data_IF_971521220127
#
_entry.id   IF_971521220127
#
_cell.length_a   1.000
_cell.length_b   1.000
_cell.length_c   1.000
_cell.angle_alpha   90.00
_cell.angle_beta   90.00
_cell.angle_gamma   90.00
#
_symmetry.space_group_name_H-M   'P 1'
#
loop_
_entity.id
_entity.type
_entity.pdbx_description
1 polymer ?
#
# COMPACT_ATOMS: atom_id res chain seq x y z
N UNK A 1 1.98 13.67 -9.27
CA UNK A 1 1.95 13.38 -7.62
C UNK A 1 3.13 12.74 -7.54
N UNK A 2 3.94 13.14 -6.24
CA UNK A 2 5.22 12.69 -5.78
C UNK A 2 4.85 11.23 -4.76
N UNK A 3 5.38 9.96 -5.42
CA UNK A 3 5.25 8.66 -4.51
C UNK A 3 6.08 8.74 -3.31
N UNK A 4 5.42 9.24 -1.91
CA UNK A 4 6.09 9.04 -0.78
C UNK A 4 6.99 8.18 -0.41
N UNK A 5 8.54 7.86 -0.22
CA UNK A 5 9.34 7.06 0.45
C UNK A 5 8.93 5.75 0.76
N UNK A 6 9.49 4.66 0.73
CA UNK A 6 9.06 3.21 1.80
C UNK A 6 9.27 3.24 3.00
N UNK A 7 9.81 4.52 3.22
CA UNK A 7 10.34 4.71 4.61
C UNK A 7 9.10 5.40 5.80
N UNK A 8 8.25 5.62 4.96
CA UNK A 8 6.80 6.11 5.24
C UNK A 8 6.08 5.26 6.14
N UNK A 9 5.81 5.41 7.23
CA UNK A 9 5.32 4.61 8.34
C UNK A 9 3.77 4.23 8.00
N UNK A 10 2.92 4.59 7.18
CA UNK A 10 2.07 4.73 6.64
C UNK A 10 1.68 3.46 5.80
N UNK A 11 2.79 3.15 4.91
CA UNK A 11 3.30 2.30 3.80
C UNK A 11 2.64 0.89 4.78
N UNK A 12 3.41 1.11 5.98
CA UNK A 12 3.06 -0.04 6.82
C UNK A 12 2.16 -0.17 7.39
N UNK A 13 1.36 0.72 7.86
CA UNK A 13 0.19 0.53 8.58
C UNK A 13 -0.65 0.31 7.57
N UNK A 14 -1.43 0.30 6.34
CA UNK A 14 -2.09 -0.16 5.19
C UNK A 14 -1.52 -1.59 5.30
N UNK A 15 -0.74 -2.19 5.01
CA UNK A 15 -0.57 -3.45 5.14
C UNK A 15 -0.91 -4.16 6.31
N UNK A 16 -0.91 -3.44 7.58
CA UNK A 16 -1.58 -4.20 8.99
C UNK A 16 -2.72 -3.95 9.19
N UNK A 17 -3.46 -3.15 8.13
CA UNK A 17 -4.80 -2.98 8.38
C UNK A 17 -5.36 -1.85 9.10
N UNK A 18 -4.35 -1.31 9.83
CA UNK A 18 -4.37 -0.40 11.14
C UNK A 18 -5.80 1.12 9.99
N UNK A 19 -5.13 1.41 9.09
CA UNK A 19 -6.09 1.96 8.34
C UNK A 19 -6.20 1.30 6.73
N UNK A 20 -7.69 1.45 6.64
CA UNK A 20 -8.32 1.04 5.89
C UNK A 20 -9.02 2.53 4.55
N UNK A 21 -8.21 2.67 3.88
CA UNK A 21 -8.90 4.01 3.08
C UNK A 21 -9.61 2.95 1.74
N UNK A 22 -11.04 3.55 1.28
CA UNK A 22 -11.32 2.72 0.33
C UNK A 22 -10.74 3.82 -0.71
N UNK A 23 -10.30 2.57 -0.90
CA UNK A 23 -9.17 2.75 -2.98
C UNK A 23 -9.93 2.46 -3.68
N UNK A 24 -9.64 3.83 -5.09
CA UNK A 24 -10.17 3.63 -6.25
C UNK A 24 -9.34 2.49 -7.14
N UNK A 25 -8.34 2.45 -7.51
CA UNK A 25 -7.46 1.66 -7.93
C UNK A 25 -7.61 0.38 -7.68
N UNK A 26 -8.31 -0.92 -8.36
CA UNK A 26 -8.09 -2.22 -8.57
C UNK A 26 -6.91 -2.85 -8.02
N UNK A 27 -6.01 -2.49 -8.46
CA UNK A 27 -4.80 -3.54 -8.24
C UNK A 27 -4.37 -3.41 -6.66
N UNK A 28 -4.79 -2.13 -6.39
CA UNK A 28 -4.01 -2.06 -4.60
C UNK A 28 -5.34 -3.02 -3.90
N UNK A 29 -6.22 -2.87 -4.17
CA UNK A 29 -7.34 -3.81 -3.55
C UNK A 29 -6.85 -5.03 -3.43
N UNK A 30 -6.46 -5.55 -5.20
CA UNK A 30 -6.36 -7.32 -4.93
C UNK A 30 -5.12 -7.21 -4.23
N UNK A 31 -4.21 -6.77 -4.16
CA UNK A 31 -3.00 -6.37 -3.29
C UNK A 31 -2.88 -6.55 -2.31
N UNK A 32 -3.83 -5.82 -1.64
CA UNK A 32 -4.35 -5.97 0.25
C UNK A 32 -4.89 -6.70 0.91
N UNK A 33 -5.81 -7.98 -0.61
CA UNK A 33 -6.41 -8.50 -0.12
C UNK A 33 -4.88 -9.82 0.10
N UNK A 34 -4.31 -10.04 -0.92
CA UNK A 34 -3.04 -10.78 -0.69
C UNK A 34 -2.63 -10.48 0.53
N UNK A 35 -1.81 -9.47 0.44
CA UNK A 35 -0.88 -8.39 1.85
C UNK A 35 -1.25 -9.52 3.15
N UNK A 36 -2.71 -8.95 3.08
CA UNK A 36 -3.24 -9.37 4.17
C UNK A 36 -3.56 -11.39 4.41
N UNK A 37 -3.93 -11.89 3.65
CA UNK A 37 -3.09 -13.41 4.08
C UNK A 37 -2.03 -13.83 4.27
N UNK A 38 -0.54 -13.06 3.40
CA UNK A 38 0.39 -13.42 3.88
C UNK A 38 0.50 -12.88 5.23
N UNK A 39 0.45 -11.84 6.04
CA UNK A 39 0.35 -11.25 7.27
C UNK A 39 -0.08 -12.26 8.07
N UNK A 40 -1.13 -12.33 7.67
CA UNK A 40 -1.53 -13.44 8.80
C UNK A 40 -0.77 -14.92 8.97
N UNK A 41 -0.74 -15.86 7.56
CA UNK A 41 0.33 -16.80 7.47
C UNK A 41 2.00 -16.16 8.45
N UNK A 42 2.35 -15.16 8.20
CA UNK A 42 3.63 -14.62 8.99
C UNK A 42 3.69 -13.09 9.14
N UNK A 43 3.60 -12.91 9.97
CA UNK A 43 3.47 -11.69 11.16
C UNK A 43 4.47 -11.02 11.47
N UNK A 44 5.81 -11.59 10.51
CA UNK A 44 7.10 -10.89 11.18
C UNK A 44 7.53 -9.88 10.79
N UNK A 45 8.07 -8.82 11.23
CA UNK A 45 8.17 -7.15 10.42
C UNK A 45 8.76 -7.38 9.28
N UNK A 46 10.07 -7.96 9.08
CA UNK A 46 10.67 -8.24 7.54
C UNK A 46 9.25 -8.58 6.42
N UNK A 47 8.24 -9.81 6.80
CA UNK A 47 7.19 -9.20 5.66
C UNK A 47 6.38 -8.51 5.82
N UNK A 48 5.88 -8.10 6.46
CA UNK A 48 5.42 -6.34 6.44
C UNK A 48 6.46 -5.70 5.88
N UNK A 49 7.30 -5.00 6.06
CA UNK A 49 8.25 -4.42 5.56
C UNK A 49 8.58 -4.87 3.66
N UNK A 50 8.84 -5.87 3.40
CA UNK A 50 8.47 -6.37 2.14
C UNK A 50 7.09 -5.99 1.36
N UNK A 51 6.33 -6.14 1.85
CA UNK A 51 5.11 -5.80 1.27
C UNK A 51 5.04 -4.48 1.65
N UNK A 52 5.46 -3.23 2.21
CA UNK A 52 5.37 -2.55 1.95
C UNK A 52 5.74 -1.57 0.57
N UNK A 53 7.42 -2.53 0.48
CA UNK A 53 8.09 -2.03 -0.41
C UNK A 53 6.90 -2.10 -1.97
N UNK A 54 6.70 -3.64 -1.70
CA UNK A 54 5.61 -3.56 -3.35
C UNK A 54 4.63 -2.96 -3.26
N UNK A 55 3.92 -2.62 -2.49
CA UNK A 55 2.55 -1.46 -2.32
C UNK A 55 3.39 0.10 -3.21
N UNK A 56 4.32 0.32 -2.27
CA UNK A 56 4.39 1.60 -3.17
C UNK A 56 5.14 1.64 -4.63
N UNK A 57 6.46 0.16 -4.56
CA UNK A 57 6.30 0.44 -5.90
C UNK A 57 4.80 -0.10 -7.08
N UNK A 58 3.94 -0.56 -6.66
CA UNK A 58 2.80 -0.76 -7.37
C UNK A 58 1.91 0.68 -7.82
N UNK A 59 2.29 1.35 -6.63
CA UNK A 59 1.89 3.70 -6.66
C UNK A 59 2.98 3.79 -7.72
N UNK A 60 3.65 3.63 -7.54
CA UNK A 60 5.23 4.31 -8.35
C UNK A 60 4.89 3.93 -9.69
N UNK A 61 4.96 2.71 -9.86
CA UNK A 61 4.10 1.91 -11.45
C UNK A 61 3.02 2.83 -12.04
N UNK A 62 2.51 3.30 -11.33
CA UNK A 62 0.89 3.48 -11.82
C UNK A 62 0.77 5.24 -11.63
N UNK A 63 1.84 5.72 -11.33
CA UNK A 63 1.46 7.12 -10.73
C UNK A 63 1.01 7.92 -11.54
N UNK A 64 1.30 7.74 -12.76
CA UNK A 64 -0.11 8.42 -13.79
C UNK A 64 -1.41 8.73 -14.17
N UNK A 65 -1.89 7.49 -13.17
CA UNK A 65 -3.43 6.74 -13.61
C UNK A 65 -3.96 7.90 -12.27
N UNK A 66 -5.09 8.80 -12.73
CA UNK A 66 -6.13 9.42 -12.13
C UNK A 66 -6.66 8.99 -10.22
N UNK A 67 -6.64 7.76 -10.70
CA UNK A 67 -7.21 6.68 -9.66
C UNK A 67 -5.96 6.39 -8.26
N UNK A 68 -4.81 6.10 -8.44
CA UNK A 68 -3.88 6.18 -7.74
C UNK A 68 -3.56 7.42 -7.31
N UNK A 69 -3.48 8.79 -7.81
CA UNK A 69 -3.34 9.74 -7.28
C UNK A 69 -4.29 9.78 -6.22
N UNK A 70 -5.56 9.39 -6.70
CA UNK A 70 -6.53 10.04 -5.35
C UNK A 70 -6.15 9.19 -4.62
N UNK A 71 -6.16 7.84 -4.48
CA UNK A 71 -5.77 6.92 -3.29
C UNK A 71 -4.22 7.55 -2.63
N UNK A 72 -3.14 7.71 -3.18
CA UNK A 72 -1.96 8.40 -3.01
C UNK A 72 -2.62 9.49 -1.77
N UNK A 73 -3.50 10.49 -2.19
CA UNK A 73 -4.10 11.77 -1.47
C UNK A 73 -5.16 11.07 -0.29
N UNK A 74 -5.91 10.43 -0.25
CA UNK A 74 -6.72 9.31 0.88
C UNK A 74 -5.42 8.69 1.78
N UNK A 75 -4.00 8.55 1.56
CA UNK A 75 -3.29 7.77 2.14
C UNK A 75 -2.48 8.56 3.16
N UNK A 76 -2.03 10.29 2.22
CA UNK A 76 -0.84 10.82 2.35
C UNK A 76 -1.76 12.70 2.60
N UNK A 77 -2.36 12.55 2.30
CA UNK A 77 -3.37 13.75 2.56
C UNK A 77 -3.92 14.35 4.03
#
# INVERSE_FOLDING_TARGET
>A
MDVPPETDKRWKEIITAKVKPQFDFLAVKIFLVRATIEVNRDSSSSRVEELAVELRELFAKNAQLTSVQKDIGKIFG
#
